data_IF_068644711761
#
_entry.id   IF_068644711761
#
_cell.length_a   1.000
_cell.length_b   1.000
_cell.length_c   1.000
_cell.angle_alpha   90.00
_cell.angle_beta   90.00
_cell.angle_gamma   90.00
#
_symmetry.space_group_name_H-M   'P 1'
#
loop_
_entity.id
_entity.type
_entity.pdbx_description
1 polymer ?
#
# COMPACT_ATOMS: atom_id res chain seq x y z
N UNK A 1 10.92 7.40 15.62
CA UNK A 1 10.87 8.15 16.01
C UNK A 1 10.62 7.35 17.72
N UNK A 2 9.16 6.35 17.10
CA UNK A 2 8.38 5.58 18.39
C UNK A 2 9.38 4.08 18.60
N UNK A 3 10.35 3.51 17.11
CA UNK A 3 11.09 2.52 17.48
C UNK A 3 12.79 2.58 17.63
N UNK A 4 13.43 3.63 18.13
CA UNK A 4 14.09 4.34 18.38
C UNK A 4 15.09 4.92 16.72
N UNK A 5 14.22 4.98 15.90
CA UNK A 5 14.79 5.34 14.74
C UNK A 5 15.20 6.97 14.98
N UNK A 6 15.90 7.49 13.84
CA UNK A 6 16.10 8.32 13.76
C UNK A 6 15.30 9.59 12.25
N UNK A 7 15.00 10.48 11.90
CA UNK A 7 13.53 10.96 10.81
C UNK A 7 14.62 12.32 10.43
N UNK A 8 14.98 11.93 8.92
CA UNK A 8 15.70 13.02 8.29
C UNK A 8 14.32 13.60 6.94
N UNK A 9 14.14 15.15 7.36
CA UNK A 9 13.26 15.43 6.39
C UNK A 9 14.31 16.47 5.65
N UNK A 10 13.73 16.78 4.54
CA UNK A 10 14.21 17.20 3.25
C UNK A 10 13.06 18.08 2.69
N UNK A 11 13.99 18.86 1.66
CA UNK A 11 12.70 19.89 1.43
C UNK A 11 12.00 19.01 0.05
N UNK A 12 10.86 19.46 -0.26
CA UNK A 12 10.64 19.04 -1.65
C UNK A 12 10.79 18.92 -2.48
N UNK A 13 11.65 19.80 -2.60
CA UNK A 13 12.21 20.20 -3.93
C UNK A 13 13.65 18.63 -4.10
N UNK A 14 14.12 18.63 -2.62
CA UNK A 14 14.78 17.15 -2.33
C UNK A 14 14.15 15.95 -3.05
N UNK A 15 13.10 15.84 -2.34
CA UNK A 15 12.36 14.43 -3.25
C UNK A 15 11.86 14.58 -4.52
N UNK A 16 11.48 15.50 -4.75
CA UNK A 16 11.52 15.56 -6.66
C UNK A 16 12.50 15.44 -7.32
N UNK A 17 13.60 15.49 -7.27
CA UNK A 17 15.12 15.39 -7.70
C UNK A 17 15.91 14.36 -7.32
N UNK A 18 15.87 13.62 -8.36
CA UNK A 18 16.36 12.00 -8.24
C UNK A 18 18.07 12.00 -7.79
N UNK A 19 18.61 13.30 -8.12
CA UNK A 19 20.28 13.05 -7.58
C UNK A 19 20.31 13.98 -6.00
N UNK A 20 19.37 14.91 -5.61
CA UNK A 20 19.75 15.62 -4.67
C UNK A 20 18.88 14.41 -3.91
N UNK A 21 17.87 13.57 -3.74
CA UNK A 21 17.27 12.31 -3.28
C UNK A 21 18.61 11.48 -2.53
N UNK A 22 19.20 11.12 -3.73
CA UNK A 22 20.41 10.15 -3.80
C UNK A 22 21.36 11.03 -2.67
N UNK A 23 22.16 11.97 -2.95
CA UNK A 23 23.00 13.09 -2.10
C UNK A 23 22.46 12.79 -0.58
N UNK A 24 21.22 13.24 -0.27
CA UNK A 24 20.37 12.85 1.12
C UNK A 24 20.85 11.61 1.68
N UNK A 25 20.08 10.72 0.31
CA UNK A 25 20.52 9.29 1.02
C UNK A 25 21.81 9.00 1.76
N UNK A 26 22.53 9.21 0.84
CA UNK A 26 24.05 8.81 1.00
C UNK A 26 24.76 9.69 2.43
N UNK A 27 24.11 10.78 2.08
CA UNK A 27 24.85 11.79 3.40
C UNK A 27 24.10 11.71 4.73
N UNK A 28 23.12 11.24 5.00
CA UNK A 28 22.33 10.43 5.91
C UNK A 28 22.20 9.11 6.27
N UNK A 29 22.67 8.49 5.33
CA UNK A 29 22.92 7.48 5.97
C UNK A 29 21.82 6.65 5.64
N UNK A 30 20.32 6.82 4.67
CA UNK A 30 18.60 6.18 5.27
C UNK A 30 19.11 4.71 4.95
N UNK A 31 18.46 3.91 5.18
CA UNK A 31 18.34 2.49 5.10
C UNK A 31 16.71 2.28 5.26
N UNK A 32 15.95 2.93 5.58
CA UNK A 32 14.21 3.05 5.67
C UNK A 32 13.46 3.97 4.84
N UNK A 33 13.27 3.97 3.90
CA UNK A 33 12.17 4.62 3.28
C UNK A 33 11.02 4.49 2.88
N UNK A 34 10.04 4.91 2.49
CA UNK A 34 8.60 4.82 2.12
C UNK A 34 8.53 5.92 0.98
N UNK A 35 8.02 5.07 -0.22
CA UNK A 35 8.20 5.54 -1.84
C UNK A 35 6.36 5.93 -2.62
N UNK A 36 6.30 6.49 -2.58
CA UNK A 36 4.97 6.70 -4.17
C UNK A 36 5.36 5.61 -5.52
N UNK A 37 4.16 4.56 -5.54
CA UNK A 37 4.52 3.75 -7.06
C UNK A 37 5.05 4.95 -8.06
N UNK A 38 4.88 5.82 -8.25
CA UNK A 38 5.00 6.91 -9.50
C UNK A 38 6.81 7.38 -9.16
N UNK A 39 7.05 7.83 -8.22
CA UNK A 39 8.19 7.83 -7.64
C UNK A 39 9.13 7.02 -7.57
N UNK A 40 9.32 5.99 -7.37
CA UNK A 40 9.52 4.56 -7.51
C UNK A 40 9.90 3.75 -8.88
N UNK A 41 8.93 4.25 -9.64
CA UNK A 41 8.98 3.78 -11.30
C UNK A 41 9.96 5.07 -11.66
N UNK A 42 9.87 6.41 -11.44
CA UNK A 42 10.65 7.34 -12.01
C UNK A 42 12.04 7.26 -11.88
N UNK A 43 12.55 6.87 -10.43
CA UNK A 43 13.82 6.87 -9.74
C UNK A 43 14.26 5.58 -10.07
N UNK A 44 13.97 4.18 -10.49
CA UNK A 44 14.55 3.40 -10.73
C UNK A 44 15.06 3.48 -11.77
N UNK A 45 14.33 4.18 -12.89
CA UNK A 45 14.99 4.64 -14.62
C UNK A 45 16.14 5.76 -14.58
N UNK A 46 15.53 6.59 -13.84
CA UNK A 46 16.63 7.90 -13.82
C UNK A 46 18.09 7.84 -12.93
N UNK A 47 17.80 7.28 -11.88
CA UNK A 47 19.25 7.28 -10.68
C UNK A 47 18.55 6.25 -9.69
N UNK A 48 19.25 5.06 -10.50
CA UNK A 48 19.19 3.33 -9.86
C UNK A 48 19.74 3.57 -8.30
N UNK A 49 20.67 4.04 -8.13
CA UNK A 49 21.47 4.28 -7.29
C UNK A 49 20.99 5.07 -5.50
N UNK A 50 19.89 5.45 -6.31
CA UNK A 50 18.79 5.75 -4.62
C UNK A 50 18.30 4.97 -3.65
N UNK A 51 18.32 3.58 -4.44
CA UNK A 51 18.01 2.27 -3.82
C UNK A 51 19.32 1.48 -2.87
N UNK A 52 20.85 1.69 -3.69
CA UNK A 52 21.92 1.11 -2.80
C UNK A 52 22.27 0.92 -1.32
N UNK A 53 21.69 1.55 -0.65
CA UNK A 53 21.70 2.23 0.74
C UNK A 53 20.85 1.25 1.88
N UNK A 54 19.65 1.21 0.91
CA UNK A 54 18.44 1.25 1.50
C UNK A 54 18.02 -0.30 2.17
N UNK A 55 17.68 -0.85 3.18
CA UNK A 55 17.48 -2.08 3.78
C UNK A 55 16.06 -2.48 3.22
N UNK A 56 14.89 -1.47 3.83
CA UNK A 56 13.89 -1.56 3.61
C UNK A 56 12.93 -0.51 2.67
N UNK A 57 12.37 -0.81 1.64
CA UNK A 57 11.74 -0.26 0.97
C UNK A 57 9.96 -0.43 0.60
N UNK A 58 9.47 0.43 1.53
CA UNK A 58 8.01 0.41 1.22
C UNK A 58 7.59 0.99 0.30
N UNK A 59 6.64 0.39 -0.91
CA UNK A 59 6.12 1.22 -2.04
C UNK A 59 4.23 1.31 -2.49
N UNK A 60 3.76 1.54 -2.45
CA UNK A 60 2.61 1.89 -2.48
C UNK A 60 2.05 3.33 -2.93
N UNK A 61 0.36 3.27 -2.84
CA UNK A 61 -0.47 4.14 -3.38
C UNK A 61 -1.00 4.34 -4.77
N UNK A 62 -0.25 3.25 -5.66
CA UNK A 62 -0.88 3.04 -6.94
C UNK A 62 -0.17 1.44 -7.15
N UNK A 63 -0.92 0.83 -8.71
CA UNK A 63 -0.32 -0.28 -8.62
C UNK A 63 1.14 -0.06 -9.02
N UNK A 64 1.51 -1.37 -8.38
CA UNK A 64 3.23 -1.35 -8.86
C UNK A 64 3.45 -2.01 -10.50
N UNK A 65 4.54 -1.46 -10.64
CA UNK A 65 4.64 -1.56 -12.04
C UNK A 65 5.87 -2.87 -11.97
N UNK A 66 5.78 -3.68 -12.81
CA UNK A 66 6.54 -5.40 -12.73
C UNK A 66 8.04 -5.32 -13.38
N UNK A 67 7.92 -4.83 -13.95
CA UNK A 67 9.76 -4.18 -14.92
C UNK A 67 10.55 -3.25 -13.62
N UNK A 68 9.58 -2.11 -13.27
CA UNK A 68 10.66 -1.14 -12.27
C UNK A 68 10.84 -1.88 -11.37
N UNK A 69 9.90 -2.55 -10.42
CA UNK A 69 10.03 -4.08 -9.44
C UNK A 69 11.47 -4.66 -9.87
N UNK A 70 11.31 -5.44 -10.91
CA UNK A 70 12.34 -6.57 -11.37
C UNK A 70 13.61 -5.86 -11.67
N UNK A 71 13.85 -4.80 -12.13
CA UNK A 71 14.86 -3.82 -12.12
C UNK A 71 15.60 -3.59 -11.30
N UNK A 72 14.29 -3.17 -10.18
CA UNK A 72 15.41 -2.63 -8.33
C UNK A 72 15.68 -4.06 -7.85
N UNK A 73 15.18 -5.08 -7.82
CA UNK A 73 15.00 -6.53 -6.98
C UNK A 73 16.69 -6.82 -7.93
N UNK A 74 16.88 -6.85 -9.40
CA UNK A 74 17.53 -7.49 -10.04
C UNK A 74 19.47 -6.53 -9.23
N UNK A 75 18.91 -5.54 -8.92
CA UNK A 75 20.41 -4.52 -9.00
C UNK A 75 20.29 -4.36 -7.55
N UNK A 76 19.45 -4.87 -6.81
CA UNK A 76 19.75 -4.75 -4.58
C UNK A 76 18.99 -5.82 -4.49
N UNK A 77 19.36 -7.26 -4.44
CA UNK A 77 18.33 -8.08 -4.25
C UNK A 77 18.33 -8.38 -2.57
N UNK A 78 19.59 -7.58 -1.88
CA UNK A 78 19.34 -7.93 -0.59
C UNK A 78 18.34 -6.48 0.03
N UNK A 79 18.07 -5.49 -1.03
CA UNK A 79 16.73 -4.95 -0.33
C UNK A 79 15.60 -5.49 0.05
N UNK A 80 14.90 -5.23 1.10
CA UNK A 80 13.73 -5.92 1.53
C UNK A 80 12.41 -4.45 0.92
N UNK A 81 12.07 -5.11 -0.12
CA UNK A 81 11.08 -4.41 -1.15
C UNK A 81 9.54 -4.44 -1.04
N UNK A 82 8.85 -3.81 -0.59
CA UNK A 82 7.25 -4.61 -0.31
C UNK A 82 6.23 -3.50 -0.92
N UNK A 83 5.03 -4.31 -1.46
CA UNK A 83 3.96 -3.51 -1.69
C UNK A 83 3.30 -3.02 -0.61
N UNK A 84 3.26 -2.01 -0.66
CA UNK A 84 1.85 -1.38 0.32
C UNK A 84 0.43 -1.31 0.38
N UNK A 85 -0.34 -1.33 0.45
CA UNK A 85 -2.02 -0.93 0.28
C UNK A 85 -2.51 -0.69 1.58
N UNK A 86 -3.70 0.75 1.27
CA UNK A 86 -4.85 0.57 2.03
C UNK A 86 -5.22 2.09 1.72
N UNK A 87 -6.86 2.43 2.00
CA UNK A 87 -6.97 3.66 2.22
C UNK A 87 -6.60 4.49 3.48
N UNK A 88 -6.96 5.99 3.20
CA UNK A 88 -6.56 6.50 3.88
C UNK A 88 -7.40 6.81 5.57
N UNK A 89 -8.93 6.55 5.31
CA UNK A 89 -9.76 5.77 6.06
C UNK A 89 -9.00 4.59 7.05
N UNK A 90 -8.22 3.43 6.91
CA UNK A 90 -8.15 2.33 7.89
C UNK A 90 -6.00 2.95 7.57
N UNK A 91 -5.74 4.04 7.75
CA UNK A 91 -4.03 4.63 8.39
C UNK A 91 -3.33 4.45 8.02
N UNK A 92 -3.22 4.51 6.83
CA UNK A 92 -1.84 4.58 5.78
C UNK A 92 -2.01 3.21 4.69
N UNK A 93 -1.80 2.27 5.54
CA UNK A 93 -2.07 0.60 4.81
C UNK A 93 -1.96 -0.47 5.33
N UNK A 94 -3.25 -0.91 5.20
CA UNK A 94 -4.07 -1.80 5.76
C UNK A 94 -3.28 -3.62 5.09
N UNK A 95 -2.18 -3.52 4.15
CA UNK A 95 -2.14 -4.82 4.10
C UNK A 95 -0.45 -4.58 3.10
N UNK A 96 0.56 -5.70 3.00
CA UNK A 96 1.88 -5.42 3.18
C UNK A 96 2.10 -6.61 2.14
N UNK A 97 2.93 -6.85 0.96
CA UNK A 97 3.20 -7.79 0.06
C UNK A 97 4.67 -7.50 0.04
N UNK A 98 5.77 -8.59 0.61
CA UNK A 98 7.13 -8.76 0.46
C UNK A 98 7.47 -9.31 -0.84
N UNK A 99 8.20 -8.93 -1.71
CA UNK A 99 8.34 -8.91 -3.22
C UNK A 99 9.88 -10.04 -2.43
N UNK A 100 9.83 -11.16 -2.77
CA UNK A 100 11.29 -11.57 -2.68
C UNK A 100 11.98 -12.30 -3.58
N UNK A 101 10.73 -12.18 -5.00
CA UNK A 101 11.52 -12.72 -6.20
C UNK A 101 10.90 -12.10 -7.19
N UNK A 102 11.49 -11.91 -8.59
CA UNK A 102 11.19 -11.36 -10.05
C UNK A 102 9.33 -11.61 -10.11
N UNK A 103 8.67 -10.71 -10.43
CA UNK A 103 7.05 -10.84 -10.49
C UNK A 103 7.02 -10.68 -12.38
N UNK A 104 6.03 -12.07 -12.65
CA UNK A 104 5.66 -12.00 -14.15
C UNK A 104 4.00 -11.62 -14.29
N UNK A 105 3.42 -11.30 -13.31
CA UNK A 105 2.02 -10.98 -13.43
C UNK A 105 1.69 -9.82 -12.77
N UNK A 106 0.85 -9.40 -11.85
CA UNK A 106 0.28 -7.85 -11.24
C UNK A 106 0.30 -8.46 -9.76
N UNK A 107 1.64 -7.35 -9.40
CA UNK A 107 1.81 -7.58 -8.34
C UNK A 107 0.69 -7.84 -6.75
N UNK A 108 0.38 -8.51 -6.02
CA UNK A 108 -0.94 -8.31 -4.83
C UNK A 108 -0.52 -7.69 -3.98
N UNK A 109 -1.70 -6.87 -3.45
CA UNK A 109 -1.70 -6.34 -2.17
C UNK A 109 -1.49 -7.11 -0.90
N UNK A 110 -1.03 -8.18 -0.87
CA UNK A 110 -0.48 -9.04 0.10
C UNK A 110 -1.68 -9.77 1.51
N UNK A 111 -0.85 -9.41 2.38
CA UNK A 111 -1.53 -10.08 3.58
C UNK A 111 -2.20 -8.33 4.52
N UNK A 112 -3.02 -8.62 5.61
CA UNK A 112 -3.12 -7.71 6.41
C UNK A 112 -1.91 -7.92 7.59
N UNK A 113 -1.64 -6.01 7.85
CA UNK A 113 -0.76 -6.07 8.78
C UNK A 113 -0.77 -6.55 10.33
N UNK A 114 -0.20 -6.58 10.73
CA UNK A 114 -0.77 -6.61 12.38
C UNK A 114 -1.89 -5.40 12.95
N UNK A 115 -2.59 -6.76 13.86
CA UNK A 115 -3.92 -5.69 14.36
C UNK A 115 -4.96 -5.20 13.21
N UNK A 116 -4.59 -5.18 11.56
CA UNK A 116 -5.30 -5.25 10.83
C UNK A 116 -6.72 -6.26 10.35
N UNK A 117 -7.54 -6.45 9.64
CA UNK A 117 -8.30 -7.62 8.82
C UNK A 117 -8.79 -6.85 7.70
N UNK A 118 -8.91 -7.58 6.78
CA UNK A 118 -9.12 -7.74 5.50
C UNK A 118 -10.35 -8.77 4.90
N UNK A 119 -11.16 -8.54 4.42
CA UNK A 119 -12.21 -9.14 3.90
C UNK A 119 -12.51 -9.59 2.44
N UNK A 120 -12.99 -10.27 1.74
CA UNK A 120 -13.36 -10.15 0.50
C UNK A 120 -14.78 -10.86 0.27
N UNK A 121 -16.00 -9.18 -0.18
CA UNK A 121 -17.24 -9.59 0.45
C UNK A 121 -17.61 -9.57 -0.96
N UNK A 122 -19.21 -10.58 -1.05
CA UNK A 122 -19.93 -9.85 -2.17
C UNK A 122 -21.33 -8.56 -1.53
N UNK A 123 -22.46 -8.48 -2.40
CA UNK A 123 -22.78 -7.10 -2.17
C UNK A 123 -23.78 -7.30 -1.04
N UNK A 124 -24.28 -8.48 -0.46
CA UNK A 124 -24.89 -8.88 1.20
C UNK A 124 -23.92 -9.07 2.12
N UNK A 125 -22.30 -8.52 1.57
CA UNK A 125 -21.64 -8.88 2.69
C UNK A 125 -21.34 -10.05 3.49
N UNK A 126 -21.14 -10.81 3.00
CA UNK A 126 -20.89 -12.46 2.67
C UNK A 126 -19.65 -12.66 2.33
N UNK A 127 -18.86 -13.59 2.87
CA UNK A 127 -17.41 -13.62 2.36
C UNK A 127 -17.62 -14.63 0.85
N UNK A 128 -16.42 -13.97 0.19
CA UNK A 128 -16.34 -14.61 -0.80
C UNK A 128 -15.56 -16.15 -0.96
N UNK A 129 -15.69 -17.17 -1.16
CA UNK A 129 -14.83 -18.32 -1.88
C UNK A 129 -13.02 -17.93 -1.94
N UNK A 130 -12.29 -18.53 -2.04
CA UNK A 130 -11.12 -18.35 -2.60
C UNK A 130 -11.35 -18.48 -4.21
N UNK A 131 -10.35 -17.68 -4.60
CA UNK A 131 -10.28 -17.36 -6.07
C UNK A 131 -11.67 -16.12 -6.40
N UNK A 132 -12.38 -16.17 -6.01
CA UNK A 132 -13.93 -15.78 -6.31
C UNK A 132 -13.09 -13.73 -6.08
N UNK A 133 -13.85 -12.91 -6.94
CA UNK A 133 -13.63 -11.42 -7.09
C UNK A 133 -14.85 -11.17 -5.81
N UNK A 134 -14.67 -9.66 -4.95
CA UNK A 134 -15.41 -9.63 -3.93
C UNK A 134 -14.98 -8.19 -3.91
N UNK A 135 -15.83 -7.28 -3.50
CA UNK A 135 -15.64 -6.25 -2.46
C UNK A 135 -14.27 -5.97 -1.36
N UNK A 136 -13.09 -5.23 -1.14
CA UNK A 136 -12.29 -5.17 -0.48
C UNK A 136 -13.49 -4.56 0.61
N UNK A 137 -13.59 -4.70 1.91
CA UNK A 137 -13.24 -3.92 3.61
C UNK A 137 -12.20 -5.02 4.48
N UNK A 138 -12.02 -3.27 4.97
CA UNK A 138 -10.58 -3.19 6.03
C UNK A 138 -10.74 -3.25 7.25
N UNK A 139 -10.36 -3.93 8.29
CA UNK A 139 -10.60 -3.61 9.43
C UNK A 139 -9.75 -3.88 10.87
N UNK A 140 -9.75 -4.12 11.78
CA UNK A 140 -9.00 -3.69 12.81
C UNK A 140 -8.59 -1.96 13.64
N UNK A 141 -7.79 -2.26 14.22
CA UNK A 141 -7.47 -1.02 15.14
C UNK A 141 -6.64 0.20 14.04
N UNK A 142 -7.03 0.42 12.88
CA UNK A 142 -6.57 1.28 12.04
C UNK A 142 -7.88 2.00 11.57
N UNK A 143 -8.85 1.53 11.33
CA UNK A 143 -10.30 2.13 11.15
C UNK A 143 -10.23 2.93 11.99
N UNK A 144 -10.34 4.42 10.77
CA UNK A 144 -10.69 5.68 10.94
C UNK A 144 -12.07 6.04 12.45
N UNK A 145 -12.39 7.09 12.84
CA UNK A 145 -13.14 7.74 13.41
C UNK A 145 -15.10 8.02 11.87
N UNK A 146 -14.48 8.09 11.26
CA UNK A 146 -15.43 8.58 10.14
C UNK A 146 -14.97 9.60 9.29
N UNK A 147 -15.63 10.55 8.82
CA UNK A 147 -15.59 11.69 8.05
C UNK A 147 -16.13 12.92 8.63
N UNK A 148 -15.25 13.83 9.07
CA UNK A 148 -15.91 14.78 9.64
C UNK A 148 -16.75 15.94 8.84
N UNK A 149 -18.11 15.88 9.73
CA UNK A 149 -19.42 16.63 9.66
C UNK A 149 -20.05 16.20 8.29
N UNK A 150 -20.09 14.72 8.18
CA UNK A 150 -20.49 13.71 7.04
C UNK A 150 -20.74 12.56 7.82
N UNK A 151 -21.66 12.69 8.88
CA UNK A 151 -22.74 11.66 9.34
C UNK A 151 -22.84 10.41 8.50
N UNK A 152 -23.43 10.65 7.40
CA UNK A 152 -24.60 10.45 6.45
C UNK A 152 -23.18 8.97 5.93
N UNK A 153 -22.70 9.85 5.42
CA UNK A 153 -21.51 8.91 4.22
C UNK A 153 -20.95 7.90 5.61
N UNK A 154 -20.20 8.37 6.68
CA UNK A 154 -19.60 7.69 7.66
C UNK A 154 -20.26 6.72 7.80
N UNK A 155 -21.73 6.60 8.05
CA UNK A 155 -22.31 5.44 8.42
C UNK A 155 -22.34 4.48 7.29
N UNK A 156 -22.74 5.02 6.12
CA UNK A 156 -22.36 4.08 4.69
C UNK A 156 -21.07 3.15 4.94
N UNK A 157 -20.05 3.88 4.76
CA UNK A 157 -18.53 3.71 4.55
C UNK A 157 -17.64 2.74 5.83
N UNK A 158 -18.29 3.13 6.78
CA UNK A 158 -17.55 3.01 8.31
C UNK A 158 -18.84 2.08 9.11
N UNK A 159 -18.82 0.89 8.56
CA UNK A 159 -19.65 -0.50 9.27
C UNK A 159 -19.43 -1.19 10.67
N UNK A 160 -20.66 -1.95 11.17
CA UNK A 160 -19.74 -2.78 12.17
C UNK A 160 -19.43 -4.43 11.24
N UNK A 161 -18.40 -4.51 11.66
CA UNK A 161 -17.84 -6.12 10.98
C UNK A 161 -19.08 -7.43 11.34
N UNK A 162 -19.80 -7.63 10.45
CA UNK A 162 -20.16 -9.08 10.42
C UNK A 162 -19.46 -10.16 10.69
N UNK A 163 -18.33 -10.10 11.23
CA UNK A 163 -17.33 -11.34 11.05
C UNK A 163 -16.69 -11.52 12.52
N UNK A 164 -16.71 -10.38 12.64
CA UNK A 164 -16.12 -10.05 14.33
C UNK A 164 -16.62 -9.24 15.42
N UNK A 165 -17.45 -9.20 16.90
CA UNK A 165 -18.01 -8.52 17.49
C UNK A 165 -17.12 -7.84 17.90
N UNK A 166 -17.65 -6.49 18.05
CA UNK A 166 -16.84 -5.11 18.71
C UNK A 166 -15.92 -4.57 17.33
N UNK A 167 -15.42 -5.25 16.50
CA UNK A 167 -14.97 -4.51 14.98
C UNK A 167 -15.93 -3.69 14.57
N UNK A 168 -14.92 -2.35 13.82
CA UNK A 168 -15.43 -1.54 12.49
C UNK A 168 -15.00 -2.05 11.34
N UNK A 169 -15.78 -2.03 10.18
CA UNK A 169 -14.68 -2.22 9.31
C UNK A 169 -15.06 -1.23 7.97
N UNK A 170 -13.79 -0.78 7.39
CA UNK A 170 -14.44 0.52 6.31
C UNK A 170 -14.46 -0.17 4.54
N UNK A 171 -15.15 0.02 4.19
CA UNK A 171 -15.87 -0.22 2.80
C UNK A 171 -15.05 0.42 1.66
N UNK A 172 -13.99 -0.14 1.26
CA UNK A 172 -12.64 0.32 0.33
C UNK A 172 -13.34 0.68 -0.70
N UNK A 173 -14.07 0.03 -1.54
CA UNK A 173 -14.58 -0.18 -3.01
C UNK A 173 -14.09 -0.65 -3.93
N UNK A 174 -13.10 -1.37 -3.54
CA UNK A 174 -11.99 -1.98 -4.42
C UNK A 174 -12.42 -3.32 -4.26
N UNK A 175 -12.05 -4.02 -5.67
CA UNK A 175 -12.29 -5.36 -6.33
C UNK A 175 -10.66 -6.04 -5.85
N UNK A 176 -11.30 -6.87 -5.10
CA UNK A 176 -10.03 -8.10 -4.43
C UNK A 176 -10.46 -9.51 -4.74
N UNK A 177 -9.09 -10.62 -4.62
CA UNK A 177 -9.96 -11.91 -4.35
C UNK A 177 -8.42 -12.85 -3.59
N UNK A 178 -8.80 -13.16 -2.70
CA UNK A 178 -8.07 -14.33 -2.08
C UNK A 178 -6.92 -15.58 -2.79
N UNK A 179 -6.27 -15.54 -3.18
CA UNK A 179 -5.60 -17.22 -3.70
C UNK A 179 -5.42 -17.83 -2.58
N UNK A 180 -5.65 -18.96 -3.08
CA UNK A 180 -4.78 -20.35 -2.24
C UNK A 180 -3.76 -20.17 -0.80
N UNK A 181 -2.73 -19.58 -1.31
CA UNK A 181 -1.57 -18.55 -0.40
C UNK A 181 -2.68 -17.78 0.47
N UNK A 182 -3.68 -17.75 0.47
CA UNK A 182 -3.82 -16.30 1.54
C UNK A 182 -3.32 -14.71 1.21
N UNK A 183 -3.05 -14.60 -0.11
CA UNK A 183 -2.49 -13.85 -0.47
C UNK A 183 -3.39 -12.94 -1.03
N UNK A 184 -3.91 -11.74 -1.23
CA UNK A 184 -4.30 -10.48 -2.16
C UNK A 184 -4.62 -10.22 -2.89
N UNK A 185 -5.17 -10.37 -4.20
CA UNK A 185 -4.84 -9.24 -5.30
C UNK A 185 -5.80 -8.65 -5.62
N UNK A 186 -5.54 -7.52 -6.54
CA UNK A 186 -6.27 -6.19 -6.86
C UNK A 186 -6.48 -6.18 -8.10
N UNK A 187 -7.72 -6.11 -8.70
CA UNK A 187 -8.17 -5.61 -10.07
C UNK A 187 -8.18 -4.53 -9.94
N UNK A 188 -8.77 -3.77 -9.29
CA UNK A 188 -8.87 -2.09 -9.86
C UNK A 188 -10.56 -1.68 -8.87
N UNK A 189 -10.55 -0.92 -8.98
CA UNK A 189 -12.56 0.17 -8.32
C UNK A 189 -13.56 -1.01 -8.72
N UNK A 190 -14.62 -0.84 -7.99
CA UNK A 190 -15.69 -1.39 -8.52
C UNK A 190 -16.38 0.06 -9.03
N UNK A 191 -15.96 1.14 -8.47
CA UNK A 191 -16.80 2.46 -8.99
C UNK A 191 -15.64 3.35 -9.56
N UNK A 192 -16.19 4.35 -10.49
CA UNK A 192 -15.34 5.31 -11.16
C UNK A 192 -14.12 6.10 -10.33
N UNK A 193 -13.97 6.02 -9.26
CA UNK A 193 -12.68 6.46 -8.51
C UNK A 193 -11.31 6.43 -9.00
N UNK A 194 -10.67 7.26 -9.88
CA UNK A 194 -9.24 7.43 -10.81
C UNK A 194 -8.26 8.11 -9.51
N UNK A 195 -7.28 7.11 -9.10
CA UNK A 195 -5.99 7.09 -8.59
C UNK A 195 -4.90 8.41 -9.96
N UNK A 196 -4.84 9.99 -9.45
CA UNK A 196 -3.49 10.02 -10.61
C UNK A 196 -2.68 10.43 -9.68
N UNK A 197 -1.39 9.37 -9.83
CA UNK A 197 -0.10 9.55 -9.31
C UNK A 197 -0.40 9.49 -8.21
N UNK A 198 -0.92 8.44 -7.31
CA UNK A 198 -0.63 8.03 -6.14
C UNK A 198 -1.59 9.10 -5.29
N UNK A 199 -2.04 9.98 -5.56
CA UNK A 199 -2.98 10.99 -4.96
C UNK A 199 -4.65 10.74 -6.06
N UNK A 200 -5.57 10.35 -4.70
CA UNK A 200 -6.65 10.70 -4.68
C UNK A 200 -7.33 11.51 -5.31
N UNK A 201 -7.90 11.27 -6.28
CA UNK A 201 -8.91 12.63 -6.32
C UNK A 201 -10.65 11.85 -6.26
N UNK A 202 -11.32 13.14 -5.22
CA UNK A 202 -12.90 12.85 -5.42
C UNK A 202 -13.30 13.95 -6.38
#
# INVERSE_FOLDING_TARGET
LLNGGQLYVVSHDTILDASKLKQAIDKYRVNTMFMTTALFNQYSQQEIGVFASLKELPVGGDVLSVPHVNRVLKEYPQLRLANIYGPTENTTFSTIYDITEPQTQAIPIGRPIDHSTAYAVNRSLKLQPIGAWGELIVGGDGVGRGYLNRPELTAEKFIKSPFRSGEYCYRTGDLVRWRADGVLEYEGRMDEQVKIRGSAEK
#
